data_IF_475359749684
#
_entry.id   IF_475359749684
#
_cell.length_a   1.000
_cell.length_b   1.000
_cell.length_c   1.000
_cell.angle_alpha   90.00
_cell.angle_beta   90.00
_cell.angle_gamma   90.00
#
_symmetry.space_group_name_H-M   'P 1'
#
loop_
_entity.id
_entity.type
_entity.pdbx_description
1 polymer ?
#
# COMPACT_ATOMS: atom_id res chain seq x y z
N UNK A 1 -9.58 -10.25 -13.40
CA UNK A 1 -8.98 -9.39 -13.87
C UNK A 1 -8.29 -7.90 -12.71
N UNK A 2 -7.09 -7.60 -13.07
CA UNK A 2 -6.55 -6.56 -12.09
C UNK A 2 -6.52 -4.88 -12.30
N UNK A 3 -7.46 -5.08 -13.07
CA UNK A 3 -7.83 -3.67 -13.70
C UNK A 3 -8.86 -3.06 -12.65
N UNK A 4 -9.20 -3.36 -11.40
CA UNK A 4 -10.63 -2.96 -10.26
C UNK A 4 -10.06 -2.35 -9.51
N UNK A 5 -9.50 -0.96 -9.94
CA UNK A 5 -8.86 0.18 -8.46
C UNK A 5 -9.83 0.03 -7.76
N UNK A 6 -9.20 -0.16 -6.07
CA UNK A 6 -10.18 -0.18 -4.96
C UNK A 6 -10.22 1.64 -4.90
N UNK A 7 -11.74 1.67 -4.57
CA UNK A 7 -11.94 3.26 -3.79
C UNK A 7 -12.27 2.71 -2.75
N UNK A 8 -12.04 3.96 -1.43
CA UNK A 8 -12.69 3.87 -0.19
C UNK A 8 -13.13 5.05 -0.24
N UNK A 9 -13.93 5.18 0.00
CA UNK A 9 -14.60 6.44 0.55
C UNK A 9 -14.37 6.95 2.16
N UNK A 10 -13.19 7.25 2.15
CA UNK A 10 -12.71 8.04 3.09
C UNK A 10 -12.25 9.82 3.02
N UNK A 11 -12.16 10.39 4.11
CA UNK A 11 -12.49 11.71 4.08
C UNK A 11 -10.52 12.17 3.66
N UNK A 12 -10.40 12.95 3.20
CA UNK A 12 -8.95 13.63 2.40
C UNK A 12 -7.82 13.51 3.53
N UNK A 13 -7.00 12.56 3.44
CA UNK A 13 -5.92 12.65 3.95
C UNK A 13 -4.85 13.37 3.89
N UNK A 14 -4.99 14.43 5.26
CA UNK A 14 -3.68 15.90 5.54
C UNK A 14 -2.46 14.94 5.78
N UNK A 15 -1.77 15.08 5.14
CA UNK A 15 -0.12 14.58 5.92
C UNK A 15 1.13 15.70 6.36
N UNK A 16 0.87 16.20 7.62
CA UNK A 16 1.70 16.76 8.08
C UNK A 16 3.19 16.95 8.69
N UNK A 17 4.09 18.13 8.65
CA UNK A 17 5.10 18.67 8.10
C UNK A 17 5.35 19.09 9.41
N UNK A 18 7.01 18.74 10.00
CA UNK A 18 7.71 19.96 11.05
C UNK A 18 7.97 20.69 10.54
N UNK A 19 8.40 21.21 9.00
CA UNK A 19 8.36 22.15 8.46
C UNK A 19 7.79 22.88 7.50
N UNK A 20 7.52 23.77 6.97
CA UNK A 20 6.76 24.25 6.01
C UNK A 20 8.20 24.56 4.79
N UNK A 21 9.43 24.46 4.91
CA UNK A 21 10.21 24.74 3.90
C UNK A 21 10.04 23.47 2.58
N UNK A 22 9.91 23.79 1.68
CA UNK A 22 9.59 22.79 0.36
C UNK A 22 10.79 22.14 0.09
N UNK A 23 10.58 20.84 -0.43
CA UNK A 23 11.59 19.92 -0.90
C UNK A 23 11.49 20.06 -2.71
N UNK A 24 12.62 20.43 -3.12
CA UNK A 24 12.73 20.47 -4.71
C UNK A 24 13.75 19.93 -5.30
N UNK A 25 13.52 18.57 -5.60
CA UNK A 25 14.78 17.97 -5.91
C UNK A 25 15.02 18.22 -7.75
N UNK A 26 15.89 18.07 -8.52
CA UNK A 26 16.11 18.18 -9.39
C UNK A 26 16.06 16.54 -10.13
N UNK A 27 15.30 16.65 -11.25
CA UNK A 27 15.02 15.16 -11.79
C UNK A 27 16.61 14.24 -12.14
N UNK A 28 16.65 12.80 -11.96
CA UNK A 28 17.86 12.48 -12.71
C UNK A 28 18.03 12.51 -13.79
N UNK A 29 19.36 11.81 -14.60
CA UNK A 29 19.50 11.68 -16.01
C UNK A 29 19.21 10.72 -16.45
N UNK A 30 18.39 10.64 -17.19
CA UNK A 30 17.50 9.36 -17.73
C UNK A 30 17.83 9.49 -19.49
N UNK A 31 18.50 7.92 -19.94
CA UNK A 31 17.94 7.37 -21.15
C UNK A 31 16.86 7.56 -21.94
N UNK A 32 16.92 8.00 -22.97
CA UNK A 32 15.61 8.06 -23.72
C UNK A 32 14.96 6.81 -23.78
N UNK A 33 14.94 5.74 -23.85
CA UNK A 33 14.43 4.70 -23.54
C UNK A 33 13.80 4.77 -21.89
N UNK A 34 14.75 5.05 -21.24
CA UNK A 34 14.06 5.12 -19.45
C UNK A 34 13.21 6.13 -20.07
N UNK A 35 13.10 7.27 -20.18
CA UNK A 35 12.31 8.40 -20.62
C UNK A 35 10.86 8.29 -20.83
N UNK A 36 11.11 7.43 -22.01
CA UNK A 36 10.40 6.63 -22.78
C UNK A 36 9.02 5.68 -21.90
N UNK A 37 9.88 5.22 -21.22
CA UNK A 37 8.90 4.01 -20.43
C UNK A 37 7.66 4.96 -19.27
N UNK A 38 8.96 5.57 -18.72
CA UNK A 38 8.46 6.94 -17.48
C UNK A 38 6.72 7.41 -18.09
N UNK A 39 7.06 8.22 -19.63
CA UNK A 39 6.13 8.56 -19.87
C UNK A 39 4.50 7.75 -20.05
N UNK A 40 4.84 6.62 -20.41
CA UNK A 40 4.11 5.91 -20.76
C UNK A 40 3.76 5.18 -19.43
N UNK A 41 4.13 4.78 -18.12
CA UNK A 41 3.65 4.32 -17.08
C UNK A 41 2.80 5.75 -16.70
N UNK A 42 3.04 6.47 -16.82
CA UNK A 42 2.44 8.10 -16.18
C UNK A 42 1.05 8.26 -17.01
N UNK A 43 1.31 7.83 -18.48
CA UNK A 43 -0.23 8.38 -19.16
C UNK A 43 -0.99 7.21 -18.49
N UNK A 44 -0.66 5.86 -18.22
CA UNK A 44 -1.71 4.82 -17.48
C UNK A 44 -2.20 5.51 -16.75
N UNK A 45 -1.49 5.75 -15.21
CA UNK A 45 -1.98 6.42 -14.22
C UNK A 45 -3.20 7.67 -14.56
N UNK A 46 -2.60 8.51 -15.56
CA UNK A 46 -3.34 9.72 -15.80
C UNK A 46 -4.76 9.21 -16.37
N UNK A 47 -4.95 8.57 -16.77
CA UNK A 47 -6.12 7.87 -18.07
C UNK A 47 -6.96 6.98 -16.99
N UNK A 48 -5.95 6.58 -16.16
CA UNK A 48 -6.44 5.40 -14.85
C UNK A 48 -7.36 6.38 -14.05
N UNK A 49 -7.35 7.83 -14.48
CA UNK A 49 -7.65 8.83 -12.71
C UNK A 49 -7.14 8.83 -11.74
N UNK A 50 -5.64 8.08 -11.68
CA UNK A 50 -4.73 8.05 -10.34
C UNK A 50 -3.93 9.31 -10.15
N UNK A 51 -3.78 10.12 -11.54
CA UNK A 51 -2.74 11.20 -11.02
C UNK A 51 -3.15 11.98 -11.93
N UNK A 52 -3.07 13.68 -11.29
CA UNK A 52 -3.63 14.94 -11.98
C UNK A 52 -2.49 15.77 -12.06
N UNK A 53 -2.44 16.50 -13.37
CA UNK A 53 -1.36 17.51 -13.53
C UNK A 53 -1.49 19.03 -12.18
N UNK A 54 -0.26 19.00 -11.81
CA UNK A 54 -0.57 20.58 -10.55
C UNK A 54 0.83 21.16 -11.13
N UNK A 55 0.65 22.26 -10.46
CA UNK A 55 1.88 23.05 -9.90
C UNK A 55 2.24 23.27 -8.78
N UNK A 56 3.27 22.55 -8.11
CA UNK A 56 3.74 22.32 -6.87
C UNK A 56 5.37 22.84 -6.72
N UNK A 57 5.15 23.82 -5.44
CA UNK A 57 6.70 24.27 -5.04
C UNK A 57 7.09 22.74 -4.35
N UNK A 58 6.65 21.75 -4.29
CA UNK A 58 7.31 20.28 -3.87
C UNK A 58 7.80 19.58 -5.08
N UNK A 59 8.88 19.01 -5.59
CA UNK A 59 9.19 18.18 -6.37
C UNK A 59 10.14 17.07 -5.93
N UNK A 60 9.78 16.24 -6.26
CA UNK A 60 10.42 14.46 -5.81
C UNK A 60 11.00 13.88 -6.78
N UNK A 61 12.21 13.23 -7.26
CA UNK A 61 12.48 12.80 -8.70
C UNK A 61 12.34 11.43 -8.92
N UNK A 62 11.96 10.88 -10.54
CA UNK A 62 11.67 9.37 -10.88
C UNK A 62 12.70 9.03 -10.46
N UNK A 63 12.54 7.49 -10.13
CA UNK A 63 13.83 6.47 -10.76
C UNK A 63 12.96 5.10 -11.50
N UNK A 64 13.58 4.67 -12.48
CA UNK A 64 13.38 3.27 -13.08
C UNK A 64 14.00 1.86 -12.36
N UNK A 65 13.26 1.13 -11.42
CA UNK A 65 14.48 -0.29 -11.19
C UNK A 65 13.57 -1.47 -12.13
N UNK A 66 14.66 -2.10 -12.25
CA UNK A 66 14.26 -3.53 -13.18
C UNK A 66 13.67 -4.50 -12.14
N UNK A 67 12.62 -5.17 -12.21
CA UNK A 67 11.77 -6.57 -11.95
C UNK A 67 12.50 -7.55 -12.10
N UNK A 68 12.95 -8.59 -10.99
CA UNK A 68 13.70 -9.94 -10.75
C UNK A 68 13.02 -10.82 -11.22
N UNK A 69 12.45 -10.71 -12.05
CA UNK A 69 11.50 -11.98 -12.85
C UNK A 69 12.00 -11.91 -14.26
N UNK A 70 11.73 -10.73 -15.02
CA UNK A 70 12.00 -10.62 -16.42
C UNK A 70 12.58 -9.34 -16.41
N UNK A 71 14.15 -9.13 -17.21
CA UNK A 71 14.94 -7.93 -17.69
C UNK A 71 13.62 -7.02 -18.64
N UNK A 72 12.87 -7.32 -19.03
CA UNK A 72 11.93 -6.56 -19.34
C UNK A 72 11.11 -5.43 -18.77
N UNK A 73 10.62 -5.78 -17.19
CA UNK A 73 9.75 -4.97 -16.65
C UNK A 73 10.48 -4.16 -15.83
N UNK A 74 9.80 -3.19 -15.68
CA UNK A 74 10.48 -1.64 -15.23
C UNK A 74 9.11 -0.96 -14.19
N UNK A 75 9.51 -0.61 -13.14
CA UNK A 75 8.73 0.03 -12.21
C UNK A 75 9.44 1.19 -11.99
N UNK A 76 8.31 2.30 -12.14
CA UNK A 76 8.52 3.67 -11.31
C UNK A 76 8.35 3.57 -10.34
N UNK A 77 9.46 4.34 -9.84
CA UNK A 77 9.81 4.87 -8.48
C UNK A 77 9.59 6.16 -7.97
N UNK A 78 9.28 6.64 -6.74
CA UNK A 78 9.27 8.36 -6.56
C UNK A 78 9.97 8.10 -5.57
N UNK A 79 11.43 8.91 -5.47
CA UNK A 79 12.36 9.24 -4.07
C UNK A 79 11.52 10.42 -3.00
N UNK A 80 10.94 9.69 -2.20
CA UNK A 80 10.56 10.58 -0.81
C UNK A 80 11.24 11.14 0.00
N UNK A 81 12.64 9.90 -0.07
CA UNK A 81 13.17 10.23 1.16
C UNK A 81 13.34 11.25 2.17
N UNK A 82 13.73 12.81 0.82
CA UNK A 82 13.66 13.90 1.79
C UNK A 82 12.74 14.32 2.19
N UNK A 83 11.45 14.13 1.54
CA UNK A 83 9.94 14.63 2.07
C UNK A 83 9.82 14.10 3.40
N UNK A 84 9.72 12.49 3.34
CA UNK A 84 9.72 11.64 4.70
C UNK A 84 10.66 11.92 5.91
N UNK A 85 11.57 13.01 5.78
CA UNK A 85 12.33 13.52 6.44
C UNK A 85 11.45 14.44 7.52
N UNK A 86 10.83 15.57 6.72
CA UNK A 86 9.57 16.64 6.90
C UNK A 86 8.61 15.80 7.22
N UNK A 87 7.97 14.62 7.05
CA UNK A 87 6.99 14.29 7.26
C UNK A 87 6.63 14.27 8.98
N UNK A 88 5.98 13.84 9.67
CA UNK A 88 5.77 13.67 11.21
C UNK A 88 5.73 12.17 11.16
N UNK A 89 5.97 11.48 11.67
CA UNK A 89 5.86 9.70 12.00
C UNK A 89 4.42 9.85 12.78
N UNK A 90 3.76 8.67 12.17
CA UNK A 90 2.44 8.35 12.82
C UNK A 90 3.31 7.63 14.18
N UNK A 91 2.47 7.83 15.33
CA UNK A 91 2.73 7.17 16.27
C UNK A 91 2.31 5.91 17.22
N UNK A 92 1.03 5.52 15.89
CA UNK A 92 0.53 4.10 15.92
C UNK A 92 1.38 3.25 14.83
N UNK A 93 2.26 1.92 15.76
CA UNK A 93 3.17 0.82 14.83
C UNK A 93 1.48 -0.05 14.62
N UNK A 94 2.05 -0.26 13.11
CA UNK A 94 1.45 -1.64 12.87
C UNK A 94 2.00 -3.06 14.08
N UNK A 95 0.94 -3.31 14.20
CA UNK A 95 0.94 -4.39 15.19
C UNK A 95 1.82 -5.59 14.54
N UNK A 96 3.10 -6.24 15.14
CA UNK A 96 3.62 -7.54 14.73
C UNK A 96 3.03 -8.54 14.68
N UNK A 97 3.01 -9.23 13.60
CA UNK A 97 2.31 -10.65 13.27
C UNK A 97 1.93 -11.48 13.96
N UNK A 98 2.91 -11.85 14.29
CA UNK A 98 3.00 -12.77 15.44
C UNK A 98 2.29 -12.64 16.91
N UNK A 99 1.98 -11.09 17.38
CA UNK A 99 0.89 -10.91 18.22
C UNK A 99 -0.18 -10.52 17.65
N UNK A 100 -0.95 -10.06 16.74
CA UNK A 100 -2.03 -10.21 16.10
C UNK A 100 -2.28 -11.86 15.99
N UNK A 101 -1.68 -12.54 15.55
CA UNK A 101 -1.01 -14.45 15.79
C UNK A 101 -1.54 -14.49 16.95
N UNK A 102 -1.26 -14.10 18.03
CA UNK A 102 -1.58 -14.97 18.92
C UNK A 102 -2.72 -14.51 19.46
N UNK A 103 -3.03 -13.36 19.16
CA UNK A 103 -3.90 -12.30 19.84
C UNK A 103 -5.38 -13.12 19.33
N UNK A 104 -5.26 -13.61 17.63
CA UNK A 104 -6.64 -14.08 17.40
C UNK A 104 -6.58 -15.51 17.53
N UNK A 105 -5.63 -16.28 18.28
CA UNK A 105 -5.64 -17.48 19.04
C UNK A 105 -6.06 -17.75 20.23
N UNK A 106 -5.70 -16.42 20.72
CA UNK A 106 -5.87 -16.34 22.33
C UNK A 106 -7.73 -16.00 22.61
N UNK A 107 -8.11 -15.19 21.53
CA UNK A 107 -9.42 -15.31 21.25
C UNK A 107 -10.48 -16.42 21.37
N UNK A 108 -9.77 -17.17 19.76
CA UNK A 108 -10.17 -18.67 19.39
C UNK A 108 -10.00 -19.45 20.58
N UNK A 109 -9.17 -19.74 21.29
CA UNK A 109 -9.07 -20.66 22.96
C UNK A 109 -9.80 -20.02 23.55
N UNK A 110 -10.05 -19.06 24.08
CA UNK A 110 -11.27 -18.20 25.26
C UNK A 110 -12.46 -18.88 24.46
N UNK A 111 -12.41 -18.30 23.49
CA UNK A 111 -14.21 -19.32 22.97
C UNK A 111 -14.17 -20.60 23.03
N UNK A 112 -13.13 -21.58 22.80
CA UNK A 112 -13.20 -22.85 22.73
C UNK A 112 -13.51 -23.46 24.44
N UNK A 113 -12.34 -22.33 25.35
CA UNK A 113 -12.28 -22.87 26.79
C UNK A 113 -13.72 -22.21 27.42
N UNK A 114 -14.26 -21.21 27.14
CA UNK A 114 -15.53 -20.77 27.63
C UNK A 114 -16.59 -21.59 27.33
N UNK A 115 -16.56 -23.23 26.80
CA UNK A 115 -17.61 -24.37 26.88
C UNK A 115 -19.34 -23.80 26.37
N UNK A 116 -18.51 -23.34 25.14
CA UNK A 116 -19.53 -23.42 23.75
C UNK A 116 -20.05 -25.00 23.22
N UNK A 117 -20.39 -25.53 23.90
CA UNK A 117 -21.20 -27.04 24.13
C UNK A 117 -21.65 -26.78 22.42
N UNK A 118 -21.49 -26.94 21.20
CA UNK A 118 -22.18 -27.19 20.12
C UNK A 118 -22.64 -28.69 19.97
N UNK A 119 -24.03 -28.49 20.37
CA UNK A 119 -24.48 -29.88 20.43
C UNK A 119 -24.47 -30.42 19.08
N UNK A 120 -24.14 -31.34 18.87
CA UNK A 120 -23.85 -32.34 17.27
C UNK A 120 -25.65 -32.93 17.73
N UNK A 121 -26.16 -32.48 16.96
CA UNK A 121 -27.77 -33.27 16.15
C UNK A 121 -27.31 -34.33 16.12
N UNK A 122 -27.64 -35.56 16.89
CA UNK A 122 -27.90 -36.87 16.54
C UNK A 122 -28.97 -36.89 15.55
N UNK A 123 -28.42 -37.65 14.44
CA UNK A 123 -29.28 -37.97 13.31
C UNK A 123 -29.49 -39.66 13.28
N UNK A 124 -31.18 -39.28 14.11
CA UNK A 124 -31.48 -40.51 14.01
C UNK A 124 -31.95 -41.73 12.74
N UNK A 125 -30.78 -42.46 12.86
CA UNK A 125 -31.10 -43.53 11.96
C UNK A 125 -31.72 -44.73 12.37
N UNK A 126 -33.40 -44.97 12.51
CA UNK A 126 -33.93 -46.13 12.65
C UNK A 126 -33.51 -46.62 10.85
N UNK A 127 -33.51 -47.75 11.14
CA UNK A 127 -33.23 -49.60 10.46
C UNK A 127 -32.79 -50.22 10.20
N UNK A 128 -32.91 -51.40 11.26
CA UNK A 128 -33.08 -52.82 11.12
C UNK A 128 -32.98 -53.13 12.11
#
# INVERSE_FOLDING_TARGET
DKSHVGEVSLELQRIALNSGLPVSLRPYRTSPIEKQEIYRQVEKLFQAGLMKRINSIYSSTVILALKRQECKNTRRYIDFRKLNTLCKSDSEPLPLMDILLINYLKKIHLLFGFGIRISSCAHSSESL
#
